data_IF_409547651047
#
_entry.id   IF_409547651047
#
_cell.length_a   1.000
_cell.length_b   1.000
_cell.length_c   1.000
_cell.angle_alpha   90.00
_cell.angle_beta   90.00
_cell.angle_gamma   90.00
#
_symmetry.space_group_name_H-M   'P 1'
#
loop_
_entity.id
_entity.type
_entity.pdbx_description
1 polymer ?
#
# COMPACT_ATOMS: atom_id res chain seq x y z
N UNK A 1 -17.39 0.29 -6.02
CA UNK A 1 -18.21 -0.41 -4.54
C UNK A 1 -17.63 0.43 -3.27
N UNK A 2 -18.44 0.92 -2.43
CA UNK A 2 -17.84 1.52 -1.24
C UNK A 2 -18.27 0.33 0.19
N UNK A 3 -16.83 0.60 0.77
CA UNK A 3 -16.69 -0.56 2.05
C UNK A 3 -15.56 -0.01 3.22
N UNK A 4 -16.07 -0.58 4.23
CA UNK A 4 -14.99 -0.30 5.29
C UNK A 4 -14.34 0.93 5.79
N UNK A 5 -15.38 2.45 4.72
CA UNK A 5 -15.58 3.30 4.70
C UNK A 5 -14.81 4.29 3.82
N UNK A 6 -14.39 3.57 2.74
CA UNK A 6 -13.59 4.23 1.42
C UNK A 6 -14.08 3.51 0.75
N UNK A 7 -13.70 3.63 -1.32
CA UNK A 7 -14.15 3.04 -2.27
C UNK A 7 -13.25 2.18 -2.73
N UNK A 8 -13.50 0.95 -3.61
CA UNK A 8 -13.32 -0.13 -4.40
C UNK A 8 -13.38 -0.13 -5.63
N UNK A 9 -12.35 0.03 -6.72
CA UNK A 9 -12.38 0.09 -8.09
C UNK A 9 -12.53 -1.43 -8.37
N UNK A 10 -13.57 -2.63 -7.86
CA UNK A 10 -13.82 -3.81 -8.63
C UNK A 10 -15.32 -3.93 -9.44
N UNK A 11 -15.31 -4.91 -10.12
CA UNK A 11 -16.66 -5.00 -10.18
C UNK A 11 -16.86 -6.12 -9.71
N UNK A 12 -18.37 -5.99 -10.28
CA UNK A 12 -19.40 -6.98 -9.52
C UNK A 12 -18.70 -8.86 -9.44
N UNK A 13 -19.20 -9.27 -8.47
CA UNK A 13 -19.06 -10.53 -8.45
C UNK A 13 -17.12 -11.04 -8.56
N UNK A 14 -16.51 -10.06 -8.08
CA UNK A 14 -15.08 -10.16 -7.99
C UNK A 14 -15.03 -11.61 -6.53
N UNK A 15 -15.08 -12.48 -7.04
CA UNK A 15 -14.17 -13.49 -6.10
C UNK A 15 -12.40 -14.24 -6.22
N UNK A 16 -11.87 -13.64 -6.35
CA UNK A 16 -9.69 -13.75 -6.49
C UNK A 16 -9.56 -12.96 -5.24
N UNK A 17 -10.12 -12.79 -4.06
CA UNK A 17 -9.32 -12.21 -3.00
C UNK A 17 -8.59 -12.67 -2.60
N UNK A 18 -8.37 -14.42 -2.28
CA UNK A 18 -7.03 -14.70 -2.21
C UNK A 18 -5.73 -14.76 -2.70
N UNK A 19 -6.20 -14.77 -3.78
CA UNK A 19 -4.94 -14.75 -4.42
C UNK A 19 -4.14 -13.35 -5.08
N UNK A 20 -5.55 -12.34 -5.30
CA UNK A 20 -4.76 -10.97 -6.06
C UNK A 20 -5.89 -9.89 -4.91
N UNK A 21 -5.53 -9.84 -4.25
CA UNK A 21 -6.27 -8.79 -3.52
C UNK A 21 -6.51 -7.69 -4.38
N UNK A 22 -7.72 -6.64 -4.07
CA UNK A 22 -7.95 -5.49 -4.50
C UNK A 22 -8.10 -4.30 -3.50
N UNK A 23 -7.13 -3.29 -3.92
CA UNK A 23 -6.34 -2.06 -2.79
C UNK A 23 -7.68 -1.36 -2.84
N UNK A 24 -7.78 -0.70 -1.88
CA UNK A 24 -8.90 0.62 -1.88
C UNK A 24 -8.38 0.95 -2.79
N UNK A 25 -9.38 2.34 -3.80
CA UNK A 25 -9.07 3.20 -5.22
C UNK A 25 -8.19 4.13 -4.39
N UNK A 26 -7.99 4.68 -2.89
CA UNK A 26 -7.19 5.41 -2.99
C UNK A 26 -5.60 5.48 -2.78
N UNK A 27 -5.39 3.82 -2.42
CA UNK A 27 -4.18 3.25 -2.30
C UNK A 27 -3.51 3.23 -3.89
N UNK A 28 -4.41 2.34 -5.06
CA UNK A 28 -4.43 2.47 -6.21
C UNK A 28 -3.99 3.69 -6.68
N UNK A 29 -4.26 4.92 -6.27
CA UNK A 29 -4.01 5.98 -6.90
C UNK A 29 -2.58 6.51 -6.60
N UNK A 30 -2.30 6.53 -5.24
CA UNK A 30 -1.29 7.32 -4.76
C UNK A 30 0.35 6.02 -5.30
N UNK A 31 -0.16 4.92 -5.37
CA UNK A 31 0.55 4.08 -6.22
C UNK A 31 0.91 4.29 -7.76
N UNK A 32 -0.25 4.70 -8.24
CA UNK A 32 -0.36 5.30 -9.70
C UNK A 32 0.17 6.35 -9.91
N UNK A 33 0.35 7.18 -8.75
CA UNK A 33 1.14 8.59 -8.89
C UNK A 33 2.52 8.71 -8.42
N UNK A 34 2.88 7.03 -8.02
CA UNK A 34 4.48 7.36 -7.56
C UNK A 34 4.98 6.70 -8.95
N UNK A 35 4.21 5.99 -9.44
CA UNK A 35 4.98 5.46 -10.81
C UNK A 35 4.83 6.41 -11.49
N UNK A 36 4.27 7.39 -12.00
CA UNK A 36 4.03 8.68 -12.98
C UNK A 36 4.95 9.27 -12.41
N UNK A 37 5.68 9.69 -11.17
CA UNK A 37 7.03 10.59 -10.39
C UNK A 37 8.00 10.33 -11.08
N UNK A 38 7.87 8.54 -10.86
CA UNK A 38 9.35 8.01 -11.25
C UNK A 38 9.55 8.38 -12.79
N UNK A 39 8.93 7.96 -13.43
CA UNK A 39 8.75 7.61 -14.86
C UNK A 39 9.18 9.17 -15.83
N UNK A 40 8.89 9.97 -14.65
CA UNK A 40 9.63 11.42 -14.89
C UNK A 40 10.77 11.78 -14.78
N UNK A 41 11.06 10.72 -13.75
CA UNK A 41 12.69 11.38 -12.85
C UNK A 41 12.11 12.79 -11.90
N UNK A 42 10.96 13.00 -11.44
CA UNK A 42 10.60 13.81 -10.01
C UNK A 42 10.71 12.80 -9.02
N UNK A 43 10.93 11.65 -8.64
CA UNK A 43 10.89 10.98 -7.65
C UNK A 43 12.54 10.98 -6.76
N UNK A 44 12.71 11.43 -5.91
CA UNK A 44 14.16 11.14 -4.77
C UNK A 44 14.07 9.98 -4.14
N UNK A 45 14.86 8.97 -3.86
CA UNK A 45 15.05 8.10 -2.75
C UNK A 45 14.55 8.10 -1.19
N UNK A 46 15.13 9.56 -0.77
CA UNK A 46 14.63 9.83 0.40
C UNK A 46 13.14 10.06 0.65
N UNK A 47 12.54 10.22 -0.38
CA UNK A 47 10.92 10.84 -0.21
C UNK A 47 10.15 9.18 -0.01
N UNK A 48 10.71 8.16 0.51
CA UNK A 48 10.23 7.05 0.50
C UNK A 48 10.42 6.39 2.01
N UNK A 49 11.26 7.58 2.82
CA UNK A 49 11.35 6.82 4.12
C UNK A 49 10.45 7.12 5.33
N UNK A 50 9.81 8.18 4.82
CA UNK A 50 8.52 8.62 6.06
C UNK A 50 7.29 7.18 6.04
N UNK A 51 7.18 7.13 4.20
CA UNK A 51 6.20 5.72 4.32
C UNK A 51 6.70 4.29 4.39
N UNK A 52 8.36 4.17 4.57
CA UNK A 52 8.55 3.15 4.95
C UNK A 52 8.23 2.85 6.58
N UNK A 53 8.63 3.65 7.26
CA UNK A 53 8.83 4.19 8.85
C UNK A 53 7.49 4.05 9.08
N UNK A 54 6.42 4.67 8.58
CA UNK A 54 4.91 4.46 8.62
C UNK A 54 3.80 3.58 8.63
N UNK A 55 4.70 2.49 7.82
CA UNK A 55 4.19 0.69 7.04
C UNK A 55 4.51 -0.01 7.89
N UNK A 56 5.83 0.30 8.55
CA UNK A 56 6.62 -0.79 9.58
C UNK A 56 5.64 -0.38 10.90
N UNK A 57 5.08 1.19 11.45
CA UNK A 57 4.46 1.32 12.42
C UNK A 57 3.32 0.71 12.65
N UNK A 58 2.25 0.75 11.35
CA UNK A 58 1.12 0.44 11.22
C UNK A 58 1.14 -1.11 11.31
N UNK A 59 1.95 -1.99 10.81
CA UNK A 59 1.82 -3.45 10.71
C UNK A 59 2.57 -3.64 12.24
N UNK A 60 3.13 -2.83 12.53
CA UNK A 60 3.70 -3.95 14.21
C UNK A 60 2.62 -3.44 15.24
N UNK A 61 1.96 -2.73 15.32
CA UNK A 61 0.77 -2.25 15.95
C UNK A 61 -0.26 -2.94 15.42
N UNK A 62 -0.71 -3.48 14.42
CA UNK A 62 -1.47 -4.92 14.25
C UNK A 62 -1.33 -5.73 14.53
N UNK A 63 0.47 -6.36 15.08
CA UNK A 63 0.74 -7.84 15.65
C UNK A 63 1.26 -7.64 16.49
N UNK A 64 1.31 -6.45 17.01
CA UNK A 64 1.40 -6.29 18.70
C UNK A 64 2.95 -6.17 19.13
N UNK A 65 3.71 -6.00 18.02
CA UNK A 65 5.71 -6.08 18.04
C UNK A 65 6.08 -4.86 18.08
N UNK A 66 7.37 -4.89 18.58
CA UNK A 66 8.26 -3.86 18.06
C UNK A 66 8.47 -3.38 16.57
N UNK A 67 8.09 -2.50 16.06
CA UNK A 67 8.75 -1.74 14.61
C UNK A 67 9.69 -1.89 14.06
N UNK A 68 11.15 -2.51 14.61
CA UNK A 68 12.08 -2.49 14.80
C UNK A 68 12.32 -3.92 14.55
N UNK A 69 10.92 -4.82 14.36
CA UNK A 69 10.97 -6.51 14.09
C UNK A 69 10.43 -6.67 12.87
N UNK A 70 10.07 -5.47 12.16
CA UNK A 70 8.93 -5.82 11.26
C UNK A 70 9.82 -5.42 10.16
N UNK A 71 10.48 -6.15 9.22
CA UNK A 71 10.89 -5.83 8.08
C UNK A 71 10.25 -5.34 6.71
N UNK A 72 10.92 -4.79 5.61
CA UNK A 72 10.46 -4.56 4.54
C UNK A 72 10.54 -5.07 3.60
N UNK A 73 10.09 -6.63 3.24
CA UNK A 73 10.71 -7.07 2.06
C UNK A 73 10.16 -6.18 0.78
N UNK A 74 11.17 -7.04 -0.94
CA UNK A 74 11.19 -6.55 -1.83
C UNK A 74 10.18 -7.45 -2.63
N UNK A 75 9.10 -8.57 -1.73
CA UNK A 75 8.90 -9.15 -2.74
C UNK A 75 7.55 -10.12 -1.70
N UNK A 76 6.76 -10.80 -1.91
CA UNK A 76 6.02 -11.79 -1.09
C UNK A 76 5.30 -12.97 -1.98
#
# INVERSE_FOLDING_TARGET
MRAFGTDFAVPSGYLNTPSVGIPPAPVAEAVAESVDRWRTGATRPGEFDQYVTRSRAGFARLLGVDPGRVAIGASA
#
